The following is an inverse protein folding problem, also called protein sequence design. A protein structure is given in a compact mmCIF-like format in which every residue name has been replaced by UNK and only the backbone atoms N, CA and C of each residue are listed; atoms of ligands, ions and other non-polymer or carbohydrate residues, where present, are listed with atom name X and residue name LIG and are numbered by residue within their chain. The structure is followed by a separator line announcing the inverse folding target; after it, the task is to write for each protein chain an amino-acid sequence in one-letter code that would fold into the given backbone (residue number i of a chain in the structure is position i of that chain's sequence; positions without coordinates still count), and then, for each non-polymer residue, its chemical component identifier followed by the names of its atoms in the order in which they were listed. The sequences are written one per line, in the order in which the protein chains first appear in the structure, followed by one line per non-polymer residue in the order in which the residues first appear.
data_IF_583841288808
#
_entry.id   IF_583841288808
#
_cell.length_a   1.000
_cell.length_b   1.000
_cell.length_c   1.000
_cell.angle_alpha   90.00
_cell.angle_beta   90.00
_cell.angle_gamma   90.00
#
_symmetry.space_group_name_H-M   'P 1'
#
loop_
_entity.id
_entity.type
_entity.pdbx_description
1 polymer ?
#
# COMPACT_ATOMS: atom_id res chain seq x y z
N UNK A 1 -4.23 2.60 -1.98
CA UNK A 1 -3.32 2.56 -3.30
C UNK A 1 -3.25 1.63 -3.84
N UNK A 2 -2.81 1.66 -5.58
CA UNK A 2 -2.88 0.24 -6.55
C UNK A 2 -4.72 0.06 -7.04
N UNK A 3 -5.63 0.95 -7.21
CA UNK A 3 -6.75 1.35 -7.25
C UNK A 3 -6.81 2.92 -8.10
N UNK A 4 -7.71 3.21 -8.32
CA UNK A 4 -8.57 4.24 -9.43
C UNK A 4 -9.97 4.63 -8.40
N UNK A 5 -10.28 6.03 -8.62
CA UNK A 5 -11.50 6.73 -8.53
C UNK A 5 -11.91 6.60 -10.00
N UNK A 6 -12.93 5.76 -9.77
CA UNK A 6 -12.88 5.22 -11.88
C UNK A 6 -14.25 6.48 -12.05
N UNK A 7 -14.76 7.42 -11.55
CA UNK A 7 -15.93 9.06 -11.67
C UNK A 7 -14.46 9.96 -12.20
N UNK A 8 -13.31 9.95 -11.50
CA UNK A 8 -12.80 11.35 -11.40
C UNK A 8 -11.35 10.46 -12.30
N UNK A 9 -10.73 9.34 -12.89
CA UNK A 9 -9.81 8.63 -13.56
C UNK A 9 -10.57 7.41 -13.86
N UNK A 10 -11.35 7.36 -15.15
CA UNK A 10 -12.62 6.17 -15.15
C UNK A 10 -11.65 5.05 -16.85
N UNK A 11 -10.38 5.93 -17.24
CA UNK A 11 -9.87 5.54 -17.93
C UNK A 11 -8.53 5.61 -17.53
N UNK A 12 -7.74 5.42 -16.92
CA UNK A 12 -6.19 5.44 -16.27
C UNK A 12 -5.13 4.93 -17.65
N UNK A 13 -5.68 3.77 -18.40
CA UNK A 13 -4.53 3.12 -19.25
C UNK A 13 -4.28 4.24 -20.24
N UNK A 14 -5.58 5.10 -20.97
CA UNK A 14 -5.92 6.10 -21.87
C UNK A 14 -4.99 7.16 -21.47
N UNK A 15 -5.51 8.01 -20.30
CA UNK A 15 -5.23 8.83 -19.84
C UNK A 15 -3.12 8.95 -19.87
N UNK A 16 -2.88 7.72 -19.47
CA UNK A 16 -1.58 7.55 -19.51
C UNK A 16 -0.53 7.45 -20.93
N UNK A 17 -1.86 6.66 -22.01
CA UNK A 17 -1.13 6.86 -23.48
C UNK A 17 -0.80 8.52 -23.62
N UNK A 18 -1.68 8.89 -23.60
CA UNK A 18 -2.11 10.31 -24.04
C UNK A 18 -1.03 11.21 -23.84
N UNK A 19 -0.54 10.75 -22.29
CA UNK A 19 0.42 11.43 -21.58
C UNK A 19 1.62 11.47 -22.38
N UNK A 20 2.03 9.75 -22.49
CA UNK A 20 3.50 9.65 -23.19
C UNK A 20 3.82 9.63 -24.59
N UNK A 21 2.29 9.66 -25.67
CA UNK A 21 2.50 10.17 -26.85
C UNK A 21 2.92 11.58 -27.12
N UNK A 22 2.90 12.72 -26.25
CA UNK A 22 3.42 13.79 -26.15
C UNK A 22 4.79 13.74 -25.38
N UNK A 23 5.77 12.19 -25.22
CA UNK A 23 6.98 12.42 -24.57
C UNK A 23 7.01 12.87 -23.08
N UNK A 24 6.00 12.75 -22.32
CA UNK A 24 5.98 12.75 -20.73
C UNK A 24 5.58 11.38 -20.13
N UNK A 25 6.21 11.33 -18.53
CA UNK A 25 5.94 10.16 -18.17
C UNK A 25 4.90 10.60 -17.03
N UNK A 26 4.05 9.99 -16.15
CA UNK A 26 3.01 9.87 -15.16
C UNK A 26 3.81 8.90 -14.15
N UNK A 27 3.91 9.90 -12.67
CA UNK A 27 4.31 9.21 -11.20
C UNK A 27 3.04 9.14 -10.49
N UNK A 28 2.45 8.18 -10.02
CA UNK A 28 1.89 7.69 -9.35
C UNK A 28 2.36 7.24 -7.63
N UNK A 29 1.13 8.30 -6.55
CA UNK A 29 1.37 8.30 -5.29
C UNK A 29 1.12 6.63 -4.65
N UNK A 30 2.42 5.67 -3.79
CA UNK A 30 1.74 4.67 -3.10
C UNK A 30 2.52 4.65 -1.94
N UNK A 31 1.87 4.92 -0.97
CA UNK A 31 2.58 4.88 0.53
C UNK A 31 2.57 3.52 1.16
N UNK A 32 2.98 3.55 2.44
CA UNK A 32 3.51 2.55 3.25
C UNK A 32 1.85 2.05 4.62
N UNK A 33 0.76 2.70 4.12
CA UNK A 33 -0.35 2.42 4.81
C UNK A 33 -1.35 1.94 3.82
N UNK A 34 -1.91 0.60 4.65
CA UNK A 34 -2.89 0.03 3.65
C UNK A 34 -4.28 0.11 4.60
N UNK A 35 -5.22 0.78 4.13
CA UNK A 35 -6.59 0.37 4.71
C UNK A 35 -7.23 -0.40 5.26
N UNK A 36 -7.39 -0.89 6.43
CA UNK A 36 -8.07 -1.85 6.69
C UNK A 36 -9.24 -1.90 6.27
N UNK A 37 -9.76 -3.16 5.70
CA UNK A 37 -11.13 -3.31 4.92
C UNK A 37 -11.27 -4.68 4.02
N UNK A 38 -11.89 -5.77 4.58
CA UNK A 38 -11.96 -6.76 4.31
C UNK A 38 -11.98 -6.84 2.90
N UNK A 39 -13.54 -5.71 1.57
CA UNK A 39 -12.92 -5.57 0.46
C UNK A 39 -11.96 -5.16 0.02
N UNK A 40 -11.10 -4.99 0.37
CA UNK A 40 -9.83 -4.54 0.41
C UNK A 40 -8.65 -5.43 -0.62
N UNK A 41 -8.31 -5.55 -1.72
CA UNK A 41 -7.80 -6.86 -1.90
C UNK A 41 -6.31 -6.70 -1.28
N UNK A 42 -5.51 -5.89 -1.67
CA UNK A 42 -3.82 -5.25 -1.15
C UNK A 42 -4.03 -5.86 0.72
N UNK A 43 -4.83 -5.17 1.22
CA UNK A 43 -5.46 -5.72 3.10
C UNK A 43 -5.96 -7.02 3.22
N UNK A 44 -6.21 -7.62 2.54
CA UNK A 44 -6.94 -9.07 2.38
C UNK A 44 -6.13 -10.10 2.34
N UNK A 45 -5.12 -9.89 1.09
CA UNK A 45 -3.84 -10.49 0.65
C UNK A 45 -2.54 -10.76 1.92
N UNK A 46 -2.64 -8.86 2.00
CA UNK A 46 -1.61 -8.56 3.59
C UNK A 46 -1.69 -9.53 4.47
N UNK A 47 -3.38 -9.86 5.02
CA UNK A 47 -3.49 -10.90 5.81
C UNK A 47 -3.56 -12.44 5.91
N UNK A 48 -3.81 -12.43 4.39
CA UNK A 48 -3.19 -14.03 4.30
C UNK A 48 -2.03 -14.29 4.51
N UNK A 49 -0.71 -13.32 3.78
CA UNK A 49 0.44 -13.74 3.58
C UNK A 49 1.28 -13.23 5.33
N UNK A 50 0.59 -12.76 6.04
CA UNK A 50 1.26 -12.39 7.19
C UNK A 50 2.30 -11.15 6.79
N UNK A 51 1.98 -10.23 6.59
CA UNK A 51 2.82 -9.28 5.94
C UNK A 51 2.80 -8.36 6.58
N UNK A 52 1.58 -8.16 7.89
CA UNK A 52 1.76 -6.36 8.19
C UNK A 52 2.97 -6.52 9.62
N UNK A 53 3.18 -5.33 9.86
CA UNK A 53 3.84 -4.97 11.07
C UNK A 53 2.84 -5.30 12.68
N UNK A 54 3.21 -6.22 13.64
CA UNK A 54 2.61 -6.86 14.63
C UNK A 54 2.57 -5.93 16.04
N UNK A 55 1.88 -5.65 16.95
CA UNK A 55 1.95 -5.09 17.83
C UNK A 55 2.00 -6.35 18.77
N UNK A 56 2.98 -6.38 19.84
CA UNK A 56 3.34 -7.40 20.93
C UNK A 56 2.74 -6.83 22.17
N UNK A 57 2.08 -7.93 23.29
CA UNK A 57 1.55 -7.52 23.98
C UNK A 57 2.36 -8.33 25.13
N UNK A 58 3.40 -8.10 25.74
CA UNK A 58 4.61 -8.58 26.50
C UNK A 58 3.97 -9.14 27.90
N UNK A 59 2.59 -8.23 28.12
CA UNK A 59 1.88 -7.97 29.75
C UNK A 59 1.41 -10.02 29.93
N UNK A 60 1.06 -10.88 28.26
CA UNK A 60 0.13 -11.60 28.68
C UNK A 60 1.86 -12.78 28.08
N UNK A 61 1.56 -14.24 28.68
CA UNK A 61 2.58 -15.34 28.52
C UNK A 61 1.73 -16.64 27.77
N UNK A 62 1.57 -17.14 26.72
CA UNK A 62 2.59 -16.06 25.71
C UNK A 62 2.43 -15.00 25.18
N UNK A 63 3.33 -14.27 24.63
CA UNK A 63 3.41 -12.83 24.31
C UNK A 63 1.99 -12.85 23.29
N UNK A 64 1.05 -12.28 22.94
CA UNK A 64 -0.48 -12.25 21.83
C UNK A 64 0.22 -10.95 20.86
N UNK A 65 0.36 -11.69 19.58
CA UNK A 65 0.59 -10.71 18.77
C UNK A 65 -0.72 -10.32 17.82
N UNK A 66 -1.15 -8.60 18.11
CA UNK A 66 -2.43 -8.48 16.34
C UNK A 66 -1.42 -7.76 15.46
N UNK A 67 -1.98 -7.68 14.38
CA UNK A 67 -1.87 -6.92 13.61
C UNK A 67 -2.21 -5.67 13.76
N UNK A 68 -0.81 -4.29 14.09
CA UNK A 68 -0.43 -3.45 13.92
C UNK A 68 -1.43 -2.12 12.89
N UNK A 69 -2.20 -1.51 14.13
CA UNK A 69 -3.31 -0.41 13.26
C UNK A 69 -3.77 0.72 13.65
N UNK A 70 -3.63 2.04 13.14
CA UNK A 70 -3.36 3.46 13.41
C UNK A 70 -4.19 3.89 12.69
N UNK A 71 -4.44 5.15 13.30
CA UNK A 71 -4.71 6.21 11.29
C UNK A 71 -3.58 6.98 10.59
N UNK A 72 -3.80 7.01 9.29
CA UNK A 72 -3.26 8.15 8.25
C UNK A 72 -4.64 8.02 7.49
N UNK A 73 -3.83 8.15 5.72
CA UNK A 73 -4.93 9.45 4.89
C UNK A 73 -6.05 8.24 4.83
N UNK A 74 -6.20 6.91 4.86
CA UNK A 74 -7.26 6.09 4.72
C UNK A 74 -8.30 5.93 5.60
N UNK A 75 -7.90 6.83 7.26
CA UNK A 75 -8.26 5.98 8.19
C UNK A 75 -7.07 4.99 8.71
N UNK A 76 -8.04 4.31 9.67
CA UNK A 76 -8.04 2.98 10.11
C UNK A 76 -6.87 1.86 8.92
N UNK A 77 -5.59 2.32 9.18
CA UNK A 77 -4.45 1.17 8.56
C UNK A 77 -3.94 0.59 9.41
N UNK A 78 -3.14 -0.66 7.97
CA UNK A 78 -1.82 -1.42 8.64
C UNK A 78 -0.69 -0.92 7.94
N UNK A 79 0.40 -1.06 8.13
CA UNK A 79 1.88 -1.04 7.86
C UNK A 79 2.34 -2.46 7.27
N UNK A 80 3.29 -2.70 6.08
CA UNK A 80 3.63 -3.56 5.42
C UNK A 80 5.28 -3.47 6.42
N UNK A 81 5.53 -4.90 6.46
CA UNK A 81 6.74 -5.12 7.51
C UNK A 81 8.01 -5.00 6.32
N UNK A 82 8.47 -4.09 5.75
CA UNK A 82 9.15 -3.95 4.67
C UNK A 82 10.97 -4.23 5.05
N UNK A 83 10.97 -4.23 6.27
CA UNK A 83 12.05 -5.01 6.70
C UNK A 83 11.87 -6.36 6.38
N UNK A 84 11.28 -6.97 6.42
CA UNK A 84 11.24 -8.49 5.77
C UNK A 84 11.12 -8.57 4.12
N UNK A 85 12.39 -9.65 3.85
CA UNK A 85 12.39 -9.64 2.53
C UNK A 85 11.06 -10.07 1.66
N UNK A 86 10.50 -11.02 2.19
CA UNK A 86 9.50 -11.80 1.52
C UNK A 86 8.19 -10.56 0.95
N UNK A 87 8.09 -9.63 2.69
CA UNK A 87 7.35 -8.80 2.41
C UNK A 87 7.54 -7.69 0.93
N UNK A 88 8.87 -7.58 1.12
CA UNK A 88 9.08 -6.59 -0.25
C UNK A 88 8.54 -7.38 -1.52
N UNK A 89 9.06 -8.82 -1.72
CA UNK A 89 8.51 -9.35 -2.68
C UNK A 89 6.97 -9.80 -3.12
N UNK A 90 6.24 -9.66 -1.90
CA UNK A 90 5.11 -9.81 -1.96
C UNK A 90 4.52 -7.88 -2.26
N UNK A 91 5.15 -7.01 -2.21
CA UNK A 91 4.88 -6.08 -2.48
C UNK A 91 5.17 -5.29 -3.88
N UNK A 92 6.03 -6.14 -4.19
CA UNK A 92 6.38 -6.28 -5.94
C UNK A 92 5.58 -6.69 -7.26
N UNK A 93 4.44 -7.99 -6.40
CA UNK A 93 3.91 -8.25 -6.91
C UNK A 93 2.48 -7.38 -7.59
N UNK A 94 2.34 -6.24 -6.61
CA UNK A 94 1.46 -4.98 -7.81
C UNK A 94 2.20 -4.36 -8.59
N UNK A 95 3.27 -3.93 -8.67
CA UNK A 95 3.55 -3.26 -9.93
C UNK A 95 4.36 -3.89 -10.78
N UNK A 96 3.83 -5.69 -11.48
CA UNK A 96 4.45 -6.30 -12.53
C UNK A 96 3.49 -5.54 -13.36
N UNK A 97 4.23 -5.61 -14.89
CA UNK A 97 3.60 -5.36 -15.94
C UNK A 97 2.20 -5.67 -16.17
N UNK A 98 1.17 -5.16 -16.55
CA UNK A 98 -0.12 -5.98 -16.64
C UNK A 98 -0.96 -5.10 -18.27
N UNK A 99 0.20 -4.16 -18.80
CA UNK A 99 0.06 -3.33 -19.50
C UNK A 99 -1.10 -2.30 -19.43
N UNK A 100 -1.22 -1.91 -18.18
CA UNK A 100 -1.76 -1.03 -17.16
C UNK A 100 -0.37 -0.25 -16.42
N UNK A 101 0.04 -0.70 -15.59
CA UNK A 101 1.35 -0.58 -15.04
C UNK A 101 2.57 -0.25 -15.74
N UNK A 102 2.53 -0.29 -16.90
CA UNK A 102 3.76 -0.26 -17.94
C UNK A 102 3.95 1.34 -18.36
N UNK A 103 2.80 2.11 -17.85
CA UNK A 103 3.25 3.58 -18.39
C UNK A 103 3.72 3.94 -17.17
N UNK A 104 3.70 3.54 -15.81
CA UNK A 104 3.53 4.73 -14.32
C UNK A 104 4.84 4.32 -13.91
N UNK A 105 5.40 5.39 -13.58
CA UNK A 105 6.20 5.45 -12.14
C UNK A 105 5.51 5.42 -10.90
N UNK A 106 6.40 5.41 -9.74
CA UNK A 106 5.83 5.09 -8.18
C UNK A 106 6.65 6.59 -7.64
N UNK A 107 5.47 6.98 -6.96
CA UNK A 107 6.27 7.78 -5.34
C UNK A 107 5.89 7.48 -4.27
N UNK A 108 7.12 7.24 -3.32
CA UNK A 108 6.94 6.65 -2.12
C UNK A 108 6.42 7.51 -1.21
N UNK A 109 5.65 8.04 -0.28
CA UNK A 109 5.53 9.03 0.80
C UNK A 109 5.03 8.27 2.23
N UNK A 110 5.30 9.33 3.21
CA UNK A 110 4.81 8.99 4.36
C UNK A 110 5.72 7.76 5.06
N UNK A 111 6.83 7.54 4.78
CA UNK A 111 7.56 6.30 5.05
C UNK A 111 8.68 6.53 5.70
N UNK A 112 8.74 7.23 6.87
CA UNK A 112 9.10 7.27 7.97
C UNK A 112 9.07 6.42 8.81
N UNK A 113 7.59 5.39 9.20
CA UNK A 113 6.52 5.57 8.65
C UNK A 113 5.57 6.84 9.56
N UNK A 114 4.81 7.62 8.76
CA UNK A 114 3.85 8.52 9.08
C UNK A 114 2.91 7.96 9.98
N UNK A 115 2.57 8.03 10.89
CA UNK A 115 0.94 7.62 11.75
C UNK A 115 0.59 8.54 12.62
N UNK A 116 -0.73 9.30 12.24
CA UNK A 116 -1.18 10.33 13.15
C UNK A 116 -2.08 10.49 14.35
N UNK A 117 -1.95 9.39 14.95
CA UNK A 117 -2.47 9.07 16.23
C UNK A 117 -1.60 8.68 17.35
N UNK A 118 -0.38 8.71 16.83
CA UNK A 118 0.64 7.67 18.08
C UNK A 118 1.49 9.05 18.18
N UNK A 119 2.62 8.59 19.26
CA UNK A 119 3.71 9.92 20.05
C UNK A 119 4.73 9.69 18.92
N UNK A 120 5.09 10.56 18.23
CA UNK A 120 6.33 10.91 17.81
C UNK A 120 7.60 10.14 18.66
#
# INVERSE_FOLDING_TARGET
YFTWNEMLFPDPKKMSDDIRDQGKEMVTIVDPHIKVSESYFVYTSGVKKDVFVKQVNYRRHPPRTKIFEADCWPGLSAWPDFISPRVRDWWGLFFKPDGLNDNFYAWNDMNEPSVFNVPE
#
